data_IF_887909241318
#
_entry.id   IF_887909241318
#
_cell.length_a   1.000
_cell.length_b   1.000
_cell.length_c   1.000
_cell.angle_alpha   90.00
_cell.angle_beta   90.00
_cell.angle_gamma   90.00
#
_symmetry.space_group_name_H-M   'P 1'
#
loop_
_entity.id
_entity.type
_entity.pdbx_description
1 polymer ?
#
# COMPACT_ATOMS: atom_id res chain seq x y z
N UNK A 1 15.89 -4.32 3.15
CA UNK A 1 14.87 -3.92 1.84
C UNK A 1 15.31 -2.77 1.02
N UNK A 2 15.14 -2.47 -0.11
CA UNK A 2 15.58 -1.12 -1.01
C UNK A 2 13.84 -0.70 -0.61
N UNK A 3 13.86 0.66 -1.29
CA UNK A 3 12.98 1.61 -1.43
C UNK A 3 12.60 1.04 -2.76
N UNK A 4 13.09 1.17 -3.96
CA UNK A 4 12.50 0.30 -4.98
C UNK A 4 11.80 -0.99 -5.35
N UNK A 5 12.84 -1.62 -3.96
CA UNK A 5 11.77 -3.16 -3.66
C UNK A 5 10.33 -2.85 -3.10
N UNK A 6 10.57 -2.41 -2.18
CA UNK A 6 9.35 -1.77 -1.09
C UNK A 6 8.49 -1.42 -2.13
N UNK A 7 9.08 -0.23 -3.34
CA UNK A 7 7.71 0.24 -4.12
C UNK A 7 7.60 -0.92 -5.11
N UNK A 8 8.09 -1.92 -5.50
CA UNK A 8 7.46 -2.53 -6.37
C UNK A 8 6.31 -3.84 -5.45
N UNK A 9 6.89 -3.96 -4.45
CA UNK A 9 5.88 -4.90 -3.71
C UNK A 9 4.39 -4.24 -3.72
N UNK A 10 4.77 -3.09 -2.76
CA UNK A 10 3.43 -2.20 -2.95
C UNK A 10 2.51 -2.11 -4.12
N UNK A 11 3.19 -2.15 -4.92
CA UNK A 11 2.65 -1.72 -6.51
C UNK A 11 1.71 -3.02 -6.56
N UNK A 12 2.86 -4.38 -6.71
CA UNK A 12 2.48 -5.65 -7.29
C UNK A 12 0.97 -5.63 -5.67
N UNK A 13 0.97 -5.89 -4.78
CA UNK A 13 0.02 -6.29 -3.71
C UNK A 13 -1.27 -5.60 -4.20
N UNK A 14 -1.11 -3.87 -4.54
CA UNK A 14 -2.26 -3.17 -4.86
C UNK A 14 -2.48 -3.48 -6.64
N UNK A 15 -2.16 -3.89 -6.94
CA UNK A 15 -2.44 -4.46 -8.48
C UNK A 15 -3.48 -5.86 -7.79
N UNK A 16 -3.15 -6.60 -7.45
CA UNK A 16 -3.67 -7.83 -6.97
C UNK A 16 -4.72 -7.87 -6.35
N UNK A 17 -4.96 -7.06 -5.43
CA UNK A 17 -5.94 -6.86 -4.24
C UNK A 17 -7.21 -5.64 -4.92
N UNK A 18 -6.29 -5.08 -6.13
CA UNK A 18 -7.40 -4.13 -7.02
C UNK A 18 -7.99 -4.52 -8.38
N UNK A 19 -7.45 -5.25 -8.59
CA UNK A 19 -7.60 -6.43 -10.41
C UNK A 19 -6.87 -5.23 -11.19
N UNK A 20 -6.17 -4.33 -10.71
CA UNK A 20 -5.46 -3.25 -11.45
C UNK A 20 -4.37 -3.70 -12.24
N UNK A 21 -3.93 -3.72 -13.55
CA UNK A 21 -2.77 -3.98 -13.97
C UNK A 21 -1.64 -3.18 -13.32
N UNK A 22 -0.17 -3.68 -13.10
CA UNK A 22 0.94 -2.90 -12.44
C UNK A 22 1.09 -1.94 -13.39
N UNK A 23 0.95 -1.62 -14.59
CA UNK A 23 1.70 -0.24 -15.39
C UNK A 23 0.96 0.37 -15.64
N UNK A 24 -0.80 0.62 -14.33
CA UNK A 24 -1.14 1.33 -14.60
C UNK A 24 -1.22 2.40 -13.23
N UNK A 25 -0.22 2.12 -12.38
CA UNK A 25 -0.09 2.10 -10.78
C UNK A 25 1.13 3.24 -10.62
N UNK A 26 0.94 3.88 -10.17
CA UNK A 26 1.95 4.99 -9.88
C UNK A 26 2.04 4.96 -8.45
N UNK A 27 3.07 6.22 -8.52
CA UNK A 27 2.81 7.06 -6.91
C UNK A 27 2.52 7.58 -6.72
N UNK A 28 1.51 8.59 -7.71
CA UNK A 28 0.54 9.34 -7.62
C UNK A 28 -1.11 9.11 -8.21
N UNK A 29 -1.17 7.53 -8.18
CA UNK A 29 -2.69 7.04 -8.22
C UNK A 29 -2.91 6.99 -6.54
N UNK A 30 -4.42 7.26 -7.41
CA UNK A 30 -5.11 7.72 -5.45
C UNK A 30 -6.64 6.36 -5.92
N UNK A 31 -6.43 5.72 -4.20
CA UNK A 31 -6.99 4.79 -3.91
C UNK A 31 -8.67 4.25 -4.31
N UNK A 32 -9.28 5.62 -3.90
CA UNK A 32 -10.35 6.03 -3.75
C UNK A 32 -10.83 6.54 -5.45
N UNK A 33 -10.28 7.37 -6.00
CA UNK A 33 -10.48 8.09 -7.48
C UNK A 33 -9.88 7.44 -8.41
N UNK A 34 -9.33 6.73 -8.44
CA UNK A 34 -8.49 6.43 -9.47
C UNK A 34 -8.41 4.93 -9.59
N UNK A 35 -8.70 3.92 -8.18
CA UNK A 35 -8.96 2.54 -8.50
C UNK A 35 -10.25 2.27 -7.60
N UNK A 36 -11.27 3.37 -7.59
CA UNK A 36 -12.59 3.00 -6.73
C UNK A 36 -12.58 2.35 -6.27
N UNK A 37 -11.70 2.29 -5.26
CA UNK A 37 -11.79 1.25 -3.66
C UNK A 37 -12.75 1.72 -2.57
N UNK A 38 -13.45 0.95 -1.99
CA UNK A 38 -14.24 1.00 -1.14
C UNK A 38 -13.32 1.36 0.24
N UNK A 39 -13.93 1.27 1.12
CA UNK A 39 -13.38 1.46 2.74
C UNK A 39 -13.13 -0.14 3.00
N UNK A 40 -13.72 -1.14 2.17
CA UNK A 40 -13.28 -2.60 2.89
C UNK A 40 -12.39 -3.15 2.06
N UNK A 41 -12.24 -2.69 0.39
CA UNK A 41 -10.77 -2.41 0.03
C UNK A 41 -9.79 -2.10 0.56
N UNK A 42 -9.89 -0.84 1.14
CA UNK A 42 -8.88 0.13 2.08
C UNK A 42 -8.16 -1.17 2.58
N UNK A 43 -9.22 -1.50 3.73
CA UNK A 43 -8.70 -2.75 4.87
C UNK A 43 -8.46 -3.80 4.36
N UNK A 44 -8.77 -4.70 3.25
CA UNK A 44 -7.76 -5.85 2.99
C UNK A 44 -6.49 -5.45 2.09
N UNK A 45 -6.31 -4.63 1.39
CA UNK A 45 -5.21 -3.91 1.16
C UNK A 45 -3.91 -3.93 2.19
N UNK A 46 -4.48 -2.94 2.98
CA UNK A 46 -3.88 -2.76 4.44
C UNK A 46 -3.03 -4.13 5.00
N UNK A 47 -3.82 -4.70 4.73
CA UNK A 47 -4.24 -6.53 5.97
C UNK A 47 -3.07 -7.32 4.96
N UNK A 48 -3.00 -7.05 3.40
CA UNK A 48 -2.28 -7.69 2.55
C UNK A 48 -0.78 -7.25 2.48
N UNK A 49 -0.65 -5.77 2.83
CA UNK A 49 0.35 -4.99 2.75
C UNK A 49 1.07 -5.42 4.15
N UNK A 50 0.45 -5.64 5.59
CA UNK A 50 1.07 -5.59 6.94
C UNK A 50 1.43 -7.44 6.05
N UNK A 51 0.74 -8.56 5.99
CA UNK A 51 1.36 -9.45 5.67
C UNK A 51 2.67 -9.50 4.93
N UNK A 52 2.54 -9.30 3.59
CA UNK A 52 3.09 -8.75 3.18
C UNK A 52 4.57 -8.94 3.42
N UNK A 53 4.98 -7.53 4.29
CA UNK A 53 5.89 -7.51 4.42
C UNK A 53 6.25 -7.37 6.34
N UNK A 54 5.48 -8.36 6.93
CA UNK A 54 5.75 -8.54 8.21
C UNK A 54 5.50 -7.37 9.14
N UNK A 55 4.72 -6.40 8.86
CA UNK A 55 4.89 -5.27 10.03
C UNK A 55 3.26 -5.11 9.92
N UNK A 56 3.07 -3.91 10.96
CA UNK A 56 1.69 -3.32 11.75
C UNK A 56 1.42 -2.14 11.57
N UNK A 57 0.21 -1.56 10.90
CA UNK A 57 0.25 -0.63 10.38
C UNK A 57 -1.05 -0.05 11.37
N UNK A 58 -1.12 0.71 12.34
CA UNK A 58 -2.19 1.19 13.30
C UNK A 58 -3.06 2.11 12.59
N UNK A 59 -4.33 1.39 12.42
CA UNK A 59 -5.64 1.86 12.09
C UNK A 59 -5.78 3.28 11.80
N UNK A 60 -5.60 4.53 12.49
CA UNK A 60 -5.37 5.92 12.48
C UNK A 60 -4.45 6.40 11.22
N UNK A 61 -3.30 5.74 11.09
CA UNK A 61 -2.23 5.83 9.96
C UNK A 61 -2.69 5.34 8.68
N UNK A 62 -2.95 3.76 8.45
CA UNK A 62 -4.00 3.21 7.56
C UNK A 62 -5.29 4.17 6.87
N UNK A 63 -6.12 4.88 7.95
CA UNK A 63 -7.14 5.70 7.73
C UNK A 63 -6.61 6.84 6.67
N UNK A 64 -5.20 7.28 6.78
CA UNK A 64 -4.60 8.38 5.76
C UNK A 64 -4.01 8.21 5.03
N UNK A 65 -4.28 6.71 4.88
CA UNK A 65 -3.71 6.31 3.44
C UNK A 65 -4.31 6.74 2.15
N UNK A 66 -3.88 7.51 1.07
CA UNK A 66 -4.94 8.43 -0.09
C UNK A 66 -4.16 7.92 -1.30
N UNK A 67 -2.97 7.63 -1.62
CA UNK A 67 -1.86 7.38 -2.67
C UNK A 67 -1.58 6.09 -2.39
N UNK A 68 -0.86 5.57 -3.76
CA UNK A 68 0.00 4.19 -3.03
C UNK A 68 1.46 4.80 -2.87
N UNK A 69 1.79 6.26 -3.22
CA UNK A 69 3.44 6.92 -2.47
C UNK A 69 3.05 6.90 -1.02
N UNK A 70 2.12 7.10 -0.58
CA UNK A 70 1.48 7.25 1.03
C UNK A 70 1.51 5.93 1.58
N UNK A 71 1.13 5.26 0.78
CA UNK A 71 1.13 3.54 1.30
C UNK A 71 2.24 2.90 1.34
N UNK A 72 3.90 3.36 0.13
CA UNK A 72 4.83 2.84 0.31
C UNK A 72 5.88 3.56 1.13
N UNK A 73 5.50 4.94 1.60
CA UNK A 73 6.24 5.66 2.55
C UNK A 73 5.62 5.18 4.14
N UNK A 74 4.35 4.75 4.33
CA UNK A 74 4.46 3.63 5.22
C UNK A 74 4.96 2.69 5.57
N UNK A 75 4.66 2.25 4.72
CA UNK A 75 5.52 0.42 4.40
C UNK A 75 6.99 0.86 4.97
N UNK A 76 7.88 1.78 3.89
CA UNK A 76 9.40 2.20 4.63
C UNK A 76 9.14 2.71 5.87
N UNK A 77 8.97 3.36 6.48
CA UNK A 77 8.67 3.74 7.95
C UNK A 77 8.04 2.26 9.00
N UNK A 78 7.08 1.66 8.50
CA UNK A 78 7.17 0.11 9.24
C UNK A 78 8.33 -0.50 9.52
N UNK A 79 8.79 -0.34 8.44
CA UNK A 79 10.06 -1.53 8.35
C UNK A 79 11.55 -1.06 9.09
N UNK A 80 11.58 0.50 8.52
CA UNK A 80 12.97 1.12 9.68
C UNK A 80 12.38 0.27 10.94
N UNK A 81 11.44 1.04 11.58
CA UNK A 81 11.15 0.34 12.88
C UNK A 81 10.93 -0.80 13.78
N UNK A 82 11.39 -1.41 12.55
CA UNK A 82 10.63 -3.21 13.34
C UNK A 82 11.80 -2.91 13.81
N UNK A 83 13.32 -2.96 13.54
CA UNK A 83 14.76 -3.16 13.95
C UNK A 83 14.67 -3.78 15.38
#
# INVERSE_FOLDING_TARGET
MTEQEIEAKVIKTVSEQMSVDVAQITRDTTFTNDLNADSLDLVEMVMALEEEFEIQIPDDQADKILTVGQAIDMIHKGLAAKK
#
